data_IF_783558810483
#
_entry.id   IF_783558810483
#
_cell.length_a   1.000
_cell.length_b   1.000
_cell.length_c   1.000
_cell.angle_alpha   90.00
_cell.angle_beta   90.00
_cell.angle_gamma   90.00
#
_symmetry.space_group_name_H-M   'P 1'
#
loop_
_entity.id
_entity.type
_entity.pdbx_description
1 polymer ?
#
# COMPACT_ATOMS: atom_id res chain seq x y z
N UNK A 1 -1.00 -21.87 17.51
CA UNK A 1 -0.61 -21.09 16.22
C UNK A 1 -1.74 -19.88 16.08
N UNK A 2 -1.18 -18.93 15.23
CA UNK A 2 -1.90 -17.51 15.50
C UNK A 2 -2.06 -17.78 13.80
N UNK A 3 -3.60 -18.06 13.73
CA UNK A 3 -4.41 -17.89 12.24
C UNK A 3 -4.04 -16.30 11.86
N UNK A 4 -4.36 -15.50 12.91
CA UNK A 4 -5.26 -14.13 12.89
C UNK A 4 -3.64 -12.95 12.26
N UNK A 5 -2.22 -13.71 12.73
CA UNK A 5 -0.95 -13.30 12.56
C UNK A 5 -0.97 -13.45 11.05
N UNK A 6 -0.54 -14.91 10.55
CA UNK A 6 -0.69 -14.95 9.64
C UNK A 6 -1.49 -14.30 7.83
N UNK A 7 -2.70 -14.49 8.46
CA UNK A 7 -3.67 -13.51 7.89
C UNK A 7 -3.07 -12.12 7.59
N UNK A 8 -3.11 -11.39 8.60
CA UNK A 8 -2.63 -10.22 8.59
C UNK A 8 -1.08 -9.85 7.44
N UNK A 9 0.06 -10.95 7.75
CA UNK A 9 0.77 -10.65 7.04
C UNK A 9 0.59 -11.04 5.67
N UNK A 10 -0.20 -11.63 5.37
CA UNK A 10 -0.48 -12.12 4.26
C UNK A 10 -1.57 -11.01 3.65
N UNK A 11 -2.40 -10.12 4.05
CA UNK A 11 -3.26 -8.99 3.35
C UNK A 11 -2.12 -7.91 4.12
N UNK A 12 -0.95 -7.95 4.60
CA UNK A 12 -0.25 -7.04 4.47
C UNK A 12 0.74 -6.61 3.02
N UNK A 13 0.85 -8.13 2.71
CA UNK A 13 2.02 -8.39 1.66
C UNK A 13 0.83 -7.97 0.04
N UNK A 14 -0.65 -8.35 -0.13
CA UNK A 14 -1.48 -8.20 -0.86
C UNK A 14 -1.40 -6.56 -0.79
N UNK A 15 -1.51 -5.71 0.17
CA UNK A 15 -1.64 -4.46 0.67
C UNK A 15 -0.52 -3.49 -0.22
N UNK A 16 1.20 -4.40 0.30
CA UNK A 16 1.69 -3.61 -0.85
C UNK A 16 2.23 -4.14 -2.40
N UNK A 17 1.40 -5.24 -2.67
CA UNK A 17 0.83 -5.08 -4.51
C UNK A 17 0.55 -4.40 -4.99
N UNK A 18 -0.69 -4.30 -4.11
CA UNK A 18 -1.58 -3.03 -4.48
C UNK A 18 -1.42 -1.75 -4.63
N UNK A 19 -0.87 -1.40 -3.73
CA UNK A 19 0.10 0.23 -3.77
C UNK A 19 1.09 -0.25 -4.86
N UNK A 20 1.83 -0.63 -4.87
CA UNK A 20 2.62 -0.63 -6.05
C UNK A 20 1.99 -0.66 -7.64
N UNK A 21 1.07 -1.22 -7.81
CA UNK A 21 0.53 -0.87 -8.84
C UNK A 21 -0.40 0.46 -9.04
N UNK A 22 -0.79 0.92 -8.27
CA UNK A 22 -1.62 2.29 -8.19
C UNK A 22 -0.34 3.07 -8.51
N UNK A 23 0.90 2.82 -7.63
CA UNK A 23 2.30 4.17 -8.18
C UNK A 23 2.64 3.89 -9.68
N UNK A 24 2.50 2.31 -9.76
CA UNK A 24 2.67 2.42 -11.74
C UNK A 24 1.96 3.27 -12.78
N UNK A 25 0.53 3.38 -11.89
CA UNK A 25 -0.42 3.53 -12.67
C UNK A 25 -0.32 5.58 -12.53
N UNK A 26 0.06 6.01 -11.23
CA UNK A 26 0.59 6.87 -11.24
C UNK A 26 1.97 7.71 -11.77
N UNK A 27 2.81 6.76 -12.54
CA UNK A 27 3.48 7.23 -13.03
C UNK A 27 3.88 7.26 -14.27
N UNK A 28 2.39 6.10 -15.08
CA UNK A 28 2.23 6.24 -16.49
C UNK A 28 1.04 7.26 -16.31
N UNK A 29 0.14 8.06 -15.84
CA UNK A 29 -0.48 9.19 -15.69
C UNK A 29 0.80 10.71 -15.91
N UNK A 30 1.85 10.36 -14.79
CA UNK A 30 2.93 11.43 -15.47
C UNK A 30 3.18 11.83 -16.64
N UNK A 31 3.63 10.46 -17.10
CA UNK A 31 4.26 10.28 -18.36
C UNK A 31 3.73 10.46 -19.37
N UNK A 32 1.91 10.71 -19.14
CA UNK A 32 1.19 10.98 -20.45
C UNK A 32 0.90 12.45 -20.46
N UNK A 33 1.60 13.34 -19.30
CA UNK A 33 0.88 15.03 -18.69
C UNK A 33 0.16 15.23 -17.99
N UNK A 34 -1.15 13.63 -17.69
CA UNK A 34 -1.98 14.21 -16.46
C UNK A 34 -1.32 14.41 -14.77
N UNK A 35 -0.70 15.13 -14.70
CA UNK A 35 -0.20 15.72 -13.51
C UNK A 35 -1.20 15.51 -12.12
N UNK A 36 -2.45 15.62 -12.85
CA UNK A 36 -3.60 15.93 -11.37
C UNK A 36 -3.78 14.48 -11.06
N UNK A 37 -4.47 13.90 -11.56
CA UNK A 37 -4.73 12.35 -11.58
C UNK A 37 -2.90 11.58 -10.50
N UNK A 38 -1.94 11.99 -11.33
CA UNK A 38 -0.93 11.26 -10.83
C UNK A 38 -0.37 11.73 -9.81
N UNK A 39 -0.70 13.28 -9.73
CA UNK A 39 -0.60 13.74 -7.78
C UNK A 39 -1.68 13.05 -6.82
N UNK A 40 -2.58 12.72 -7.36
CA UNK A 40 -3.89 12.27 -6.48
C UNK A 40 -3.22 10.57 -6.01
N UNK A 41 -2.84 10.46 -7.43
CA UNK A 41 -2.19 8.63 -6.91
C UNK A 41 -1.16 8.28 -6.12
N UNK A 42 -0.39 9.65 -6.28
CA UNK A 42 1.18 9.70 -5.42
C UNK A 42 0.26 9.87 -3.56
N UNK A 43 -0.31 10.56 -3.78
CA UNK A 43 -0.95 10.83 -2.13
C UNK A 43 -2.05 9.14 -1.62
N UNK A 44 -2.51 8.81 -2.59
CA UNK A 44 -3.20 7.92 -2.22
C UNK A 44 -1.94 6.44 -1.74
N UNK A 45 -1.08 6.38 -2.62
CA UNK A 45 -0.02 5.77 -2.37
C UNK A 45 0.99 5.88 -0.98
N UNK A 46 1.03 7.13 -0.98
CA UNK A 46 1.36 7.93 0.58
C UNK A 46 0.85 7.09 1.61
N UNK A 47 -0.50 7.17 1.59
CA UNK A 47 -1.53 6.96 2.70
C UNK A 47 -1.62 5.47 3.20
N UNK A 48 -1.62 4.51 1.92
CA UNK A 48 -1.60 3.28 1.77
C UNK A 48 -0.13 2.38 2.37
N UNK A 49 1.08 3.41 2.09
CA UNK A 49 1.98 2.75 2.78
C UNK A 49 2.00 3.03 4.23
N UNK A 50 1.52 4.57 4.91
CA UNK A 50 1.53 4.79 5.92
C UNK A 50 0.93 3.84 6.65
N UNK A 51 -0.69 2.92 5.90
CA UNK A 51 -1.35 2.67 6.59
C UNK A 51 -0.46 1.27 6.50
N UNK A 52 -0.02 0.52 5.95
CA UNK A 52 0.51 -0.69 6.07
C UNK A 52 1.71 -0.67 7.10
N UNK A 53 2.69 -0.07 7.58
CA UNK A 53 3.40 0.41 8.39
C UNK A 53 2.72 -0.16 9.90
N UNK A 54 1.33 0.80 9.53
CA UNK A 54 0.47 0.46 11.03
C UNK A 54 0.29 -0.61 10.57
N UNK A 55 -0.02 -1.62 10.10
CA UNK A 55 -0.62 -2.60 10.17
C UNK A 55 0.88 -3.54 10.60
N UNK A 56 1.97 -3.08 10.25
CA UNK A 56 2.92 -4.04 10.28
C UNK A 56 3.56 -4.11 11.94
N UNK A 57 2.73 -2.71 12.74
CA UNK A 57 3.32 -2.73 14.19
C UNK A 57 1.90 -3.76 14.57
N UNK A 58 0.72 -3.61 14.53
CA UNK A 58 -0.18 -4.21 14.93
C UNK A 58 0.29 -6.13 14.75
N UNK A 59 0.93 -5.91 13.76
CA UNK A 59 1.26 -7.63 13.89
C UNK A 59 2.35 -8.00 14.93
N UNK A 60 3.18 -7.25 14.84
CA UNK A 60 4.72 -7.31 15.57
C UNK A 60 4.23 -7.46 17.01
N UNK A 61 2.62 -6.58 17.58
CA UNK A 61 2.17 -7.27 18.71
C UNK A 61 1.37 -8.46 19.28
N UNK A 62 0.78 -9.37 17.85
CA UNK A 62 0.48 -9.92 18.00
C UNK A 62 1.32 -11.65 18.26
N UNK A 63 0.09 -12.17 19.05
CA UNK A 63 1.63 -13.39 19.55
C UNK A 63 0.89 -14.74 19.15
#
# INVERSE_FOLDING_TARGET
MNDERSRLLSLATSLDDITDRITATAEQRSAMGDDATASDLFEVERTLRNANRRLARVVATLR
#
